data_IF_553588670511
#
_entry.id   IF_553588670511
#
_cell.length_a   1.000
_cell.length_b   1.000
_cell.length_c   1.000
_cell.angle_alpha   90.00
_cell.angle_beta   90.00
_cell.angle_gamma   90.00
#
_symmetry.space_group_name_H-M   'P 1'
#
loop_
_entity.id
_entity.type
_entity.pdbx_description
1 polymer ?
#
# COMPACT_ATOMS: atom_id res chain seq x y z
N UNK A 1 -42.14 -25.23 -39.66
CA UNK A 1 -41.98 -26.22 -38.40
C UNK A 1 -41.03 -26.94 -38.47
N UNK A 2 -39.31 -27.04 -37.43
CA UNK A 2 -39.09 -28.39 -37.28
C UNK A 2 -39.34 -28.15 -35.61
N UNK A 3 -39.82 -29.90 -34.95
CA UNK A 3 -40.02 -29.52 -33.41
C UNK A 3 -38.81 -30.84 -33.29
N UNK A 4 -37.52 -30.44 -32.35
CA UNK A 4 -36.79 -31.28 -31.56
C UNK A 4 -36.95 -31.15 -30.30
N UNK A 5 -38.15 -31.96 -30.17
CA UNK A 5 -37.84 -32.50 -28.44
C UNK A 5 -36.96 -33.14 -27.48
N UNK A 6 -36.09 -32.52 -26.91
CA UNK A 6 -34.61 -32.97 -26.12
C UNK A 6 -35.31 -33.60 -24.53
N UNK A 7 -35.67 -34.56 -24.48
CA UNK A 7 -35.86 -35.23 -23.33
C UNK A 7 -34.85 -35.75 -22.07
N UNK A 8 -35.10 -35.13 -21.27
CA UNK A 8 -34.14 -34.45 -19.48
C UNK A 8 -33.49 -36.33 -19.33
N UNK A 9 -32.62 -36.12 -18.86
CA UNK A 9 -31.69 -37.01 -17.95
C UNK A 9 -30.93 -36.28 -16.66
N UNK A 10 -31.45 -37.19 -15.57
CA UNK A 10 -31.51 -36.54 -13.99
C UNK A 10 -30.16 -36.81 -13.29
N UNK A 11 -29.77 -35.88 -11.83
CA UNK A 11 -29.55 -36.47 -11.06
C UNK A 11 -28.22 -36.94 -10.87
N UNK A 12 -27.39 -36.69 -9.63
CA UNK A 12 -26.41 -37.05 -8.63
C UNK A 12 -25.71 -35.89 -7.73
N UNK A 13 -26.38 -35.38 -6.50
CA UNK A 13 -25.78 -34.92 -5.21
C UNK A 13 -25.42 -35.94 -4.56
N UNK A 14 -24.10 -36.25 -4.26
CA UNK A 14 -23.24 -36.59 -3.15
C UNK A 14 -23.08 -35.65 -2.35
N UNK A 15 -23.68 -36.36 -1.27
CA UNK A 15 -23.51 -36.07 -0.04
C UNK A 15 -23.23 -37.12 0.79
N UNK A 16 -21.99 -37.01 1.38
CA UNK A 16 -21.56 -37.94 2.35
C UNK A 16 -20.97 -37.52 3.59
N UNK A 17 -22.36 -37.13 4.76
CA UNK A 17 -22.42 -37.08 6.22
C UNK A 17 -21.96 -38.14 6.97
N UNK A 18 -21.26 -37.91 7.63
CA UNK A 18 -21.13 -39.43 8.57
C UNK A 18 -19.78 -40.84 8.75
N UNK A 19 -18.71 -40.16 8.72
CA UNK A 19 -17.69 -41.02 9.63
C UNK A 19 -17.54 -40.89 11.05
N UNK A 20 -17.88 -41.22 12.06
CA UNK A 20 -18.19 -41.16 13.70
C UNK A 20 -16.26 -41.35 13.84
N UNK A 21 -15.81 -40.27 15.02
CA UNK A 21 -15.90 -40.06 16.50
C UNK A 21 -15.57 -41.78 16.97
N UNK A 22 -14.09 -41.30 17.41
CA UNK A 22 -13.56 -42.50 18.71
C UNK A 22 -12.10 -41.83 18.59
N UNK A 23 -11.29 -40.81 19.22
CA UNK A 23 -11.32 -41.13 20.92
C UNK A 23 -11.24 -39.76 21.72
N UNK A 24 -11.45 -40.08 23.02
CA UNK A 24 -11.10 -38.88 23.94
C UNK A 24 -9.85 -39.23 24.68
N UNK A 25 -9.37 -38.48 24.80
CA UNK A 25 -8.56 -37.28 26.31
C UNK A 25 -7.13 -38.02 26.28
N UNK A 26 -5.99 -37.46 27.02
CA UNK A 26 -6.42 -36.49 27.77
C UNK A 26 -4.87 -35.33 27.02
N UNK A 27 -5.33 -33.92 27.78
CA UNK A 27 -4.24 -33.02 27.76
C UNK A 27 -3.21 -33.36 27.47
N UNK A 28 -2.59 -33.10 26.43
CA UNK A 28 -0.83 -32.50 26.60
C UNK A 28 -0.79 -30.83 26.34
N UNK A 29 -1.06 -30.05 27.65
CA UNK A 29 -0.38 -28.78 28.00
C UNK A 29 0.47 -28.33 26.53
N UNK A 30 -0.60 -27.22 25.99
CA UNK A 30 -0.09 -27.09 24.46
C UNK A 30 1.21 -25.78 25.37
N UNK A 31 2.70 -26.48 25.41
CA UNK A 31 3.93 -25.97 25.07
C UNK A 31 3.79 -25.02 24.00
N UNK A 32 3.44 -23.51 24.94
CA UNK A 32 3.98 -22.32 24.18
C UNK A 32 5.23 -22.66 23.17
N UNK A 33 4.99 -22.86 21.81
CA UNK A 33 6.55 -22.66 20.76
C UNK A 33 7.11 -20.80 21.25
N UNK A 34 6.92 -20.76 22.57
CA UNK A 34 7.81 -19.52 23.00
C UNK A 34 9.51 -19.50 21.63
N UNK A 35 9.06 -19.26 20.34
CA UNK A 35 9.92 -19.04 19.94
C UNK A 35 10.76 -18.00 20.53
N UNK A 36 12.05 -17.87 20.92
CA UNK A 36 12.86 -16.85 21.15
C UNK A 36 12.45 -15.35 20.64
N UNK A 37 11.78 -14.68 21.08
CA UNK A 37 12.07 -13.48 21.02
C UNK A 37 13.01 -12.43 20.72
N UNK A 38 14.05 -12.81 20.00
CA UNK A 38 16.02 -12.05 20.18
C UNK A 38 15.70 -11.33 19.57
N UNK A 39 16.21 -10.12 19.66
CA UNK A 39 16.35 -8.63 19.33
C UNK A 39 15.32 -8.10 18.17
N UNK A 40 13.98 -7.82 18.64
CA UNK A 40 13.04 -7.10 17.71
C UNK A 40 12.30 -5.70 18.25
N UNK A 41 12.15 -5.62 19.77
CA UNK A 41 11.08 -4.21 20.64
C UNK A 41 12.56 -3.73 21.25
N UNK A 42 13.62 -3.69 20.46
CA UNK A 42 15.08 -2.60 20.95
C UNK A 42 14.38 -1.39 20.68
N UNK A 43 14.46 -0.33 21.63
CA UNK A 43 14.07 1.30 21.11
C UNK A 43 15.33 1.56 20.53
N UNK A 44 15.75 1.91 19.60
CA UNK A 44 16.96 2.18 18.69
C UNK A 44 16.58 3.47 18.96
N UNK A 45 16.40 4.55 19.35
CA UNK A 45 15.62 5.94 19.68
C UNK A 45 16.91 6.48 20.75
N UNK A 46 17.30 5.27 21.82
CA UNK A 46 18.17 5.24 23.23
C UNK A 46 19.64 5.14 22.33
N UNK A 47 19.64 4.53 21.21
CA UNK A 47 21.19 4.61 20.55
C UNK A 47 22.00 4.91 19.42
N UNK A 48 20.79 5.58 18.58
CA UNK A 48 20.78 5.99 17.75
C UNK A 48 21.53 7.60 17.50
N UNK A 49 21.41 8.32 18.74
CA UNK A 49 22.10 9.45 18.92
C UNK A 49 21.61 10.69 17.97
N UNK A 50 20.26 10.47 17.62
CA UNK A 50 19.34 11.65 17.05
C UNK A 50 18.76 12.80 18.32
N UNK A 51 18.70 13.86 18.32
CA UNK A 51 17.94 14.13 19.32
C UNK A 51 16.42 14.13 19.00
N UNK A 52 16.06 14.23 20.46
CA UNK A 52 14.80 13.53 20.98
C UNK A 52 14.05 14.34 20.07
N UNK A 53 13.83 16.23 20.23
CA UNK A 53 13.19 16.87 19.16
C UNK A 53 12.73 15.85 18.22
N UNK A 54 13.04 14.65 17.57
CA UNK A 54 12.53 14.35 16.23
C UNK A 54 11.56 13.37 16.48
N UNK A 55 11.86 12.85 17.82
CA UNK A 55 10.82 11.75 17.90
C UNK A 55 9.46 12.44 18.25
N UNK A 56 9.48 13.79 19.45
CA UNK A 56 8.24 14.01 20.02
C UNK A 56 7.82 15.16 18.81
N UNK A 57 8.11 16.08 18.01
CA UNK A 57 8.02 16.81 17.98
C UNK A 57 7.27 16.90 15.92
N UNK A 58 8.03 15.85 15.64
CA UNK A 58 7.62 15.68 14.16
C UNK A 58 6.86 14.62 14.09
N UNK A 59 5.91 14.38 13.26
CA UNK A 59 4.82 13.15 12.43
C UNK A 59 5.73 12.63 10.86
N UNK A 60 6.23 11.84 10.94
CA UNK A 60 6.85 10.71 9.42
C UNK A 60 5.25 10.64 8.75
N UNK A 61 5.58 10.77 7.14
CA UNK A 61 4.41 10.55 6.47
C UNK A 61 5.21 9.31 5.77
N UNK A 62 4.81 8.17 6.00
CA UNK A 62 4.87 6.99 4.95
C UNK A 62 3.76 6.72 3.56
N UNK A 63 4.32 6.48 3.01
CA UNK A 63 3.18 6.93 1.24
C UNK A 63 4.11 6.01 0.03
N UNK A 64 3.24 5.54 -1.28
CA UNK A 64 3.87 5.53 -1.98
C UNK A 64 4.13 6.80 -3.11
N UNK A 65 5.07 7.62 -3.45
CA UNK A 65 4.75 8.97 -4.23
C UNK A 65 3.99 8.36 -5.25
N UNK A 66 3.33 9.54 -5.68
CA UNK A 66 2.08 9.30 -6.80
C UNK A 66 3.05 9.71 -8.11
N UNK A 67 2.23 9.09 -8.94
CA UNK A 67 2.59 8.92 -10.56
C UNK A 67 2.94 10.77 -11.01
N UNK A 68 3.83 11.06 -11.51
CA UNK A 68 3.92 12.79 -11.82
C UNK A 68 2.88 13.03 -13.33
N UNK A 69 2.48 13.75 -13.06
CA UNK A 69 1.39 14.22 -14.18
C UNK A 69 1.77 14.34 -15.51
N UNK A 70 2.91 15.00 -15.39
CA UNK A 70 3.96 15.19 -17.20
C UNK A 70 4.44 14.22 -17.63
N UNK A 71 4.93 12.89 -17.06
CA UNK A 71 5.33 11.84 -17.45
C UNK A 71 4.51 10.78 -17.57
N UNK A 72 5.12 9.88 -17.68
CA UNK A 72 4.29 8.46 -18.18
C UNK A 72 4.12 7.01 -17.33
N UNK A 73 5.97 7.60 -16.66
CA UNK A 73 6.60 6.31 -16.20
C UNK A 73 6.30 5.91 -14.94
N UNK A 74 6.32 4.80 -14.63
CA UNK A 74 5.99 4.30 -13.45
C UNK A 74 6.98 3.62 -12.31
N UNK A 75 8.19 3.72 -12.48
CA UNK A 75 9.00 3.77 -11.91
C UNK A 75 9.21 4.21 -10.50
N UNK A 76 9.05 5.17 -10.51
CA UNK A 76 8.98 5.85 -9.10
C UNK A 76 8.26 5.65 -8.09
N UNK A 77 6.96 5.04 -8.35
CA UNK A 77 5.72 4.86 -7.86
C UNK A 77 6.12 3.10 -7.08
N UNK A 78 7.12 2.79 -7.30
CA UNK A 78 7.09 1.14 -6.87
C UNK A 78 7.67 0.99 -5.39
N UNK A 79 8.46 1.80 -4.70
CA UNK A 79 9.12 1.90 -3.16
C UNK A 79 8.05 2.65 -2.75
N UNK A 80 8.32 2.31 -1.33
CA UNK A 80 7.41 3.14 -0.22
C UNK A 80 8.46 4.14 0.82
N UNK A 81 8.47 5.75 0.30
CA UNK A 81 8.62 6.54 0.85
C UNK A 81 8.55 7.46 1.83
N UNK A 82 9.43 7.14 3.14
CA UNK A 82 9.24 7.72 4.53
C UNK A 82 9.72 9.20 4.50
N UNK A 83 9.33 10.35 4.41
CA UNK A 83 9.58 10.99 4.87
C UNK A 83 9.21 12.34 5.76
N UNK A 84 9.40 13.68 6.15
CA UNK A 84 9.26 14.12 7.07
C UNK A 84 8.53 15.33 6.44
N UNK A 85 7.46 16.11 7.64
CA UNK A 85 7.01 17.07 7.41
C UNK A 85 7.92 18.34 7.22
N UNK A 86 7.26 18.90 6.33
CA UNK A 86 8.27 20.58 6.06
C UNK A 86 8.04 21.62 7.30
N UNK A 87 9.36 21.92 7.44
CA UNK A 87 9.62 23.36 8.47
C UNK A 87 9.36 24.43 7.25
N UNK A 88 9.59 25.48 8.07
CA UNK A 88 9.38 27.10 7.36
C UNK A 88 10.75 27.22 6.85
N UNK A 89 11.04 28.03 5.47
CA UNK A 89 12.01 28.11 5.08
C UNK A 89 11.48 30.24 5.04
N UNK A 90 12.92 30.39 5.00
CA UNK A 90 12.75 31.81 5.33
C UNK A 90 13.93 32.46 3.68
N UNK A 91 13.65 33.99 3.82
CA UNK A 91 14.90 34.29 2.59
C UNK A 91 16.02 34.82 2.95
N UNK A 92 17.24 34.74 2.63
CA UNK A 92 18.47 35.22 3.48
C UNK A 92 18.77 36.35 2.87
N UNK A 93 18.97 37.80 3.27
CA UNK A 93 18.89 38.99 3.61
C UNK A 93 19.62 39.29 2.54
N UNK A 94 20.99 38.68 2.24
CA UNK A 94 21.91 38.94 1.57
C UNK A 94 21.78 38.48 0.06
N UNK A 95 21.59 37.49 -0.10
CA UNK A 95 21.51 37.14 -1.93
C UNK A 95 19.91 36.36 -2.28
N UNK A 96 19.50 36.14 -1.10
CA UNK A 96 17.71 35.97 -1.20
C UNK A 96 17.55 34.25 -1.45
N UNK A 97 18.38 33.56 -1.41
CA UNK A 97 18.30 32.19 -1.06
C UNK A 97 17.17 31.50 0.24
N UNK A 98 16.71 30.34 -0.07
CA UNK A 98 15.82 30.01 0.91
C UNK A 98 17.06 29.16 1.72
N UNK A 99 16.72 29.88 2.92
CA UNK A 99 17.47 29.25 3.83
C UNK A 99 16.46 28.49 5.23
N UNK A 100 17.25 27.56 5.84
CA UNK A 100 16.37 26.53 6.57
C UNK A 100 17.10 26.17 8.05
N UNK A 101 16.14 25.70 8.90
CA UNK A 101 17.27 25.09 10.06
C UNK A 101 16.85 23.82 10.14
N UNK A 102 15.95 23.32 8.84
CA UNK A 102 15.95 22.03 9.33
C UNK A 102 16.86 20.82 8.95
N UNK A 103 18.01 20.01 9.91
CA UNK A 103 18.68 19.12 9.44
C UNK A 103 17.79 17.64 8.43
N UNK A 104 16.36 17.75 8.41
CA UNK A 104 15.70 16.18 8.14
C UNK A 104 15.48 16.46 6.20
N UNK A 105 14.93 17.76 6.36
CA UNK A 105 14.41 18.49 5.20
C UNK A 105 15.12 17.56 3.86
N UNK A 106 16.23 17.19 3.35
CA UNK A 106 17.08 16.78 2.31
C UNK A 106 16.88 15.29 2.38
N UNK A 107 16.62 15.14 3.56
CA UNK A 107 16.47 13.24 3.77
C UNK A 107 15.62 12.75 3.45
N UNK A 108 15.77 11.31 2.67
CA UNK A 108 14.48 10.71 2.76
C UNK A 108 14.90 9.28 2.91
N UNK A 109 13.83 8.41 3.35
CA UNK A 109 14.14 6.39 2.94
C UNK A 109 13.17 5.78 1.98
N UNK A 110 14.03 4.77 1.71
CA UNK A 110 13.08 4.55 0.84
C UNK A 110 13.05 2.73 0.78
N UNK A 111 11.56 2.60 1.09
CA UNK A 111 11.60 1.07 2.05
C UNK A 111 11.08 -0.25 0.29
N UNK A 112 10.86 -1.17 0.55
CA UNK A 112 10.22 -1.97 -0.20
C UNK A 112 8.52 -2.34 -0.47
N UNK A 113 8.22 -2.64 0.94
CA UNK A 113 7.28 -2.85 1.50
C UNK A 113 6.38 -1.70 2.83
N UNK A 114 5.39 -1.51 2.92
CA UNK A 114 4.91 -0.79 4.26
C UNK A 114 5.29 -0.98 5.48
N UNK A 115 5.19 -2.37 5.43
CA UNK A 115 5.69 -3.12 7.28
C UNK A 115 6.70 -2.68 7.41
N UNK A 116 7.61 -2.87 6.73
CA UNK A 116 9.16 -1.94 6.65
C UNK A 116 9.47 -1.11 7.28
N UNK A 117 8.70 -0.04 6.36
CA UNK A 117 8.75 0.95 6.72
C UNK A 117 7.71 1.54 7.69
N UNK A 118 7.08 1.09 8.44
CA UNK A 118 6.26 1.02 9.94
C UNK A 118 7.32 0.37 10.97
N UNK A 119 7.81 -0.62 10.59
CA UNK A 119 8.87 -1.31 12.10
C UNK A 119 9.89 -0.09 11.99
N UNK A 120 10.68 0.02 10.92
CA UNK A 120 11.80 1.16 10.96
C UNK A 120 11.03 2.43 12.01
N UNK A 121 9.94 2.82 11.23
CA UNK A 121 9.12 4.12 12.28
C UNK A 121 9.33 3.56 13.44
N UNK A 122 8.44 2.99 13.99
CA UNK A 122 8.14 2.13 15.54
C UNK A 122 9.26 2.35 16.15
N UNK A 123 10.64 1.40 15.66
CA UNK A 123 11.52 1.09 16.32
C UNK A 123 12.46 2.67 16.37
N UNK A 124 12.23 3.27 15.88
CA UNK A 124 12.55 4.66 15.92
C UNK A 124 11.55 5.41 17.23
N UNK A 125 10.76 4.98 17.72
CA UNK A 125 10.08 5.63 18.01
C UNK A 125 9.36 7.13 18.06
N UNK A 126 9.43 7.11 16.13
CA UNK A 126 8.76 8.36 15.61
C UNK A 126 7.45 8.10 15.10
N UNK A 127 6.67 9.24 15.64
CA UNK A 127 5.18 8.95 14.88
C UNK A 127 5.06 9.60 13.74
N UNK A 128 3.59 8.30 13.12
CA UNK A 128 3.68 8.38 11.99
C UNK A 128 2.00 7.78 11.37
N UNK A 129 2.12 8.46 10.12
CA UNK A 129 1.09 8.64 9.28
C UNK A 129 1.24 7.74 7.65
N UNK A 130 0.37 6.81 8.01
CA UNK A 130 0.31 5.82 6.39
C UNK A 130 -0.56 6.29 5.72
N UNK A 131 -0.12 7.01 4.44
CA UNK A 131 -1.47 7.11 3.32
C UNK A 131 -1.00 5.96 2.46
N UNK A 132 -2.25 5.53 1.93
CA UNK A 132 -2.70 4.44 1.23
C UNK A 132 -2.14 4.84 -0.21
N UNK A 133 -1.62 4.43 -1.25
CA UNK A 133 -1.62 4.39 -2.52
C UNK A 133 -3.15 4.67 -2.83
N UNK A 134 -2.77 5.14 -3.78
CA UNK A 134 -4.08 5.62 -4.82
C UNK A 134 -3.70 4.58 -5.95
N UNK A 135 -4.37 3.54 -5.94
CA UNK A 135 -4.67 2.46 -7.68
C UNK A 135 -5.10 2.93 -8.81
N UNK A 136 -4.35 3.04 -9.79
CA UNK A 136 -5.10 3.44 -11.00
C UNK A 136 -5.81 1.96 -11.35
N UNK A 137 -7.61 2.61 -11.49
CA UNK A 137 -8.49 1.43 -11.54
C UNK A 137 -8.26 1.20 -12.89
N UNK A 138 -8.14 -0.29 -13.14
CA UNK A 138 -8.25 -0.63 -14.68
C UNK A 138 -9.30 -0.80 -15.31
N UNK A 139 -9.52 -0.19 -16.83
CA UNK A 139 -10.18 0.23 -17.60
C UNK A 139 -10.13 -0.32 -19.47
N UNK A 140 -10.94 -1.34 -19.30
CA UNK A 140 -10.76 -2.05 -21.01
C UNK A 140 -10.90 -0.88 -21.96
N UNK A 141 -9.69 -0.57 -22.88
CA UNK A 141 -9.74 0.27 -23.88
C UNK A 141 -9.76 -0.50 -24.77
N UNK A 142 -10.32 -0.78 -25.82
CA UNK A 142 -11.22 -0.52 -27.15
C UNK A 142 -11.28 -0.25 -27.85
N UNK A 143 -10.23 -0.28 -29.10
CA UNK A 143 -9.71 0.40 -30.54
C UNK A 143 -11.53 0.55 -31.35
N UNK A 144 -11.69 -0.59 -31.56
CA UNK A 144 -13.20 -0.54 -32.26
C UNK A 144 -14.72 0.22 -31.62
N UNK A 145 -14.19 0.66 -30.46
CA UNK A 145 -15.22 1.74 -29.99
C UNK A 145 -15.34 3.22 -30.56
N UNK A 146 -14.55 3.47 -31.08
CA UNK A 146 -13.80 4.39 -31.89
C UNK A 146 -15.21 4.68 -33.10
N UNK A 147 -15.20 3.78 -33.16
CA UNK A 147 -16.20 3.71 -34.59
C UNK A 147 -17.54 2.77 -34.84
N UNK A 148 -17.89 2.60 -33.24
CA UNK A 148 -19.61 2.67 -33.57
C UNK A 148 -20.54 3.58 -33.81
N UNK A 149 -21.48 2.73 -34.64
CA UNK A 149 -22.54 2.93 -35.16
C UNK A 149 -23.23 3.58 -34.08
N UNK A 150 -23.76 5.12 -33.99
CA UNK A 150 -24.64 5.95 -33.18
C UNK A 150 -26.00 6.12 -33.83
N UNK A 151 -27.01 5.91 -33.10
CA UNK A 151 -28.04 5.93 -34.34
C UNK A 151 -28.89 7.53 -34.70
N UNK A 152 -28.53 8.18 -33.50
CA UNK A 152 -28.62 9.85 -33.60
C UNK A 152 -27.36 10.79 -33.41
N UNK A 153 -27.90 11.84 -33.19
CA UNK A 153 -27.07 12.90 -33.51
C UNK A 153 -25.73 12.87 -32.60
N UNK A 154 -24.26 12.68 -33.22
CA UNK A 154 -23.20 12.69 -32.56
C UNK A 154 -22.95 13.83 -31.63
N UNK A 155 -22.38 13.23 -30.15
CA UNK A 155 -22.03 14.19 -28.89
C UNK A 155 -20.93 14.95 -29.38
N UNK A 156 -19.99 14.12 -30.25
CA UNK A 156 -18.22 14.98 -30.71
C UNK A 156 -17.90 14.18 -31.66
N UNK A 157 -17.38 14.66 -32.58
CA UNK A 157 -16.59 14.09 -33.31
C UNK A 157 -15.16 13.76 -33.08
N UNK A 158 -15.10 11.99 -33.36
CA UNK A 158 -14.17 11.24 -32.81
C UNK A 158 -12.91 11.78 -33.75
N UNK A 159 -11.71 12.10 -33.36
CA UNK A 159 -10.43 12.66 -34.50
C UNK A 159 -9.76 12.12 -33.80
N UNK A 160 -8.57 11.58 -34.25
CA UNK A 160 -7.12 10.86 -34.25
C UNK A 160 -6.39 11.38 -33.13
#
# INVERSE_FOLDING_TARGET
MLASTIRAVARRAYTTEAAQALTRAPAATAAASSTPATSADVDVSVISGAPSNLATQRVVKIYRPAKTAMQSGLDNTRFWKVDWNAEDRWENPLMGWASSADYMQGSFMKFRTEEEAIRFAERQGWQYEVVEPAEVKFTKKVYAKNFTFVPGKLRYIHTK
#
